data_IF_697741392865
#
_entry.id   IF_697741392865
#
_cell.length_a   1.000
_cell.length_b   1.000
_cell.length_c   1.000
_cell.angle_alpha   90.00
_cell.angle_beta   90.00
_cell.angle_gamma   90.00
#
_symmetry.space_group_name_H-M   'P 1'
#
loop_
_entity.id
_entity.type
_entity.pdbx_description
1 polymer ?
#
# COMPACT_ATOMS: atom_id res chain seq x y z
N UNK A 1 9.02 8.62 -6.21
CA UNK A 1 7.76 7.64 -6.29
C UNK A 1 6.73 7.64 -7.04
N UNK A 2 6.03 6.59 -7.89
CA UNK A 2 4.76 6.58 -8.87
C UNK A 2 3.95 5.92 -7.88
N UNK A 3 2.36 7.03 -8.01
CA UNK A 3 1.28 6.04 -7.60
C UNK A 3 -0.06 6.11 -8.43
N UNK A 4 -0.42 4.89 -8.61
CA UNK A 4 -1.18 4.64 -9.80
C UNK A 4 -2.63 3.93 -9.17
N UNK A 5 -3.69 4.44 -9.60
CA UNK A 5 -5.21 3.84 -9.39
C UNK A 5 -5.97 2.59 -10.39
N UNK A 6 -5.74 1.40 -10.05
CA UNK A 6 -6.22 0.59 -11.02
C UNK A 6 -7.70 -0.16 -10.06
N UNK A 7 -8.39 0.63 -9.41
CA UNK A 7 -9.57 0.09 -9.22
C UNK A 7 -10.95 0.58 -10.35
N UNK A 8 -11.93 -0.07 -10.01
CA UNK A 8 -12.90 0.31 -10.81
C UNK A 8 -14.11 1.18 -10.73
N UNK A 9 -13.94 1.98 -9.32
CA UNK A 9 -14.65 3.20 -8.86
C UNK A 9 -13.84 4.31 -8.94
N UNK A 10 -14.46 5.12 -9.00
CA UNK A 10 -13.84 6.61 -8.74
C UNK A 10 -13.31 6.43 -7.96
N UNK A 11 -11.70 7.16 -7.41
CA UNK A 11 -11.31 7.85 -6.59
C UNK A 11 -12.06 8.72 -5.96
N UNK A 12 -12.03 8.88 -5.12
CA UNK A 12 -12.32 10.37 -4.30
C UNK A 12 -11.52 11.55 -4.67
N UNK A 13 -11.83 12.87 -5.30
CA UNK A 13 -11.30 13.71 -5.57
C UNK A 13 -10.25 14.38 -4.30
N UNK A 14 -8.76 14.42 -5.19
CA UNK A 14 -8.02 15.55 -4.24
C UNK A 14 -6.99 13.99 -3.40
N UNK A 15 -7.40 12.81 -3.18
CA UNK A 15 -7.07 11.23 -2.12
C UNK A 15 -5.78 11.09 -2.90
N UNK A 16 -5.45 11.21 -3.91
CA UNK A 16 -3.95 10.65 -4.72
C UNK A 16 -3.02 11.94 -4.35
N UNK A 17 -3.47 13.32 -4.27
CA UNK A 17 -2.66 14.16 -4.07
C UNK A 17 -1.87 14.16 -2.52
N UNK A 18 -3.36 14.16 -1.53
CA UNK A 18 -3.11 14.39 -0.90
C UNK A 18 -2.06 13.04 -0.27
N UNK A 19 -2.40 11.17 -0.65
CA UNK A 19 -1.56 10.52 -0.44
C UNK A 19 0.20 10.65 -0.38
N UNK A 20 0.16 11.41 -2.01
CA UNK A 20 1.21 11.81 -2.67
C UNK A 20 1.97 12.69 -1.67
N UNK A 21 1.77 13.58 -1.41
CA UNK A 21 2.29 14.50 -0.08
C UNK A 21 2.88 14.13 1.02
N UNK A 22 1.76 12.95 1.39
CA UNK A 22 2.61 12.55 2.94
C UNK A 22 3.57 11.39 2.92
N UNK A 23 3.68 10.41 1.36
CA UNK A 23 4.35 9.69 1.38
C UNK A 23 5.79 10.18 0.62
N UNK A 24 5.61 11.34 0.25
CA UNK A 24 6.80 11.86 -0.49
C UNK A 24 7.35 12.52 0.92
N UNK A 25 6.64 13.46 2.08
CA UNK A 25 7.57 13.88 3.34
C UNK A 25 7.84 12.72 3.76
N UNK A 26 7.56 11.58 4.40
CA UNK A 26 7.85 10.38 4.57
C UNK A 26 9.20 9.40 4.27
N UNK A 27 9.06 9.85 2.91
CA UNK A 27 10.26 8.82 2.27
C UNK A 27 11.23 9.82 2.01
N UNK A 28 10.90 11.10 1.91
CA UNK A 28 12.42 11.77 1.29
C UNK A 28 12.27 12.04 -0.02
N UNK A 29 11.21 11.58 -0.63
CA UNK A 29 10.94 11.41 -1.96
C UNK A 29 9.87 11.70 -3.13
N UNK A 30 10.22 12.66 -4.33
CA UNK A 30 8.86 13.41 -5.19
C UNK A 30 8.27 11.82 -6.00
N UNK A 31 6.80 12.57 -5.42
CA UNK A 31 5.70 11.23 -5.97
C UNK A 31 5.02 12.22 -6.60
N UNK A 32 4.98 11.34 -7.90
CA UNK A 32 3.85 11.48 -8.89
C UNK A 32 2.80 10.59 -9.26
N UNK A 33 1.53 11.22 -9.59
CA UNK A 33 0.36 10.20 -10.17
C UNK A 33 0.69 9.76 -10.96
N UNK A 34 0.37 8.62 -11.73
CA UNK A 34 0.09 8.22 -12.80
C UNK A 34 -1.33 8.24 -13.29
N UNK A 35 -1.82 8.22 -14.53
CA UNK A 35 -3.29 7.67 -15.16
C UNK A 35 -3.51 6.89 -14.90
N UNK A 36 -5.10 6.16 -14.92
CA UNK A 36 -5.91 5.57 -14.51
C UNK A 36 -5.38 4.43 -15.28
N UNK A 37 -5.23 3.09 -14.76
CA UNK A 37 -4.97 2.09 -15.62
C UNK A 37 -6.25 1.26 -15.43
N UNK A 38 -6.56 -0.07 -16.59
CA UNK A 38 -7.64 -1.38 -15.96
C UNK A 38 -6.22 -1.97 -15.08
N UNK A 39 -6.62 -2.70 -14.33
CA UNK A 39 -5.49 -3.68 -13.75
C UNK A 39 -5.70 -5.39 -14.66
N UNK A 40 -4.90 -6.28 -13.91
CA UNK A 40 -4.89 -7.79 -15.06
C UNK A 40 -6.58 -8.11 -14.69
N UNK A 41 -7.04 -8.56 -15.80
CA UNK A 41 -8.63 -9.13 -15.76
C UNK A 41 -8.06 -10.73 -15.32
N UNK A 42 -6.89 -11.20 -15.27
CA UNK A 42 -6.64 -12.81 -14.94
C UNK A 42 -6.21 -12.66 -13.51
N UNK A 43 -6.09 -11.40 -12.93
CA UNK A 43 -5.83 -12.08 -11.03
C UNK A 43 -7.40 -11.95 -10.45
N UNK A 44 -8.53 -11.88 -11.12
CA UNK A 44 -9.77 -11.88 -10.82
C UNK A 44 -9.97 -13.56 -10.21
N UNK A 45 -10.50 -13.87 -8.75
CA UNK A 45 -10.34 -15.28 -8.51
C UNK A 45 -12.18 -15.12 -8.25
N UNK A 46 -12.78 -16.04 -9.56
CA UNK A 46 -14.65 -15.86 -9.13
C UNK A 46 -15.10 -16.54 -7.96
N UNK A 47 -14.28 -17.51 -7.84
CA UNK A 47 -14.43 -18.91 -6.76
C UNK A 47 -13.92 -18.31 -4.98
N UNK A 48 -13.14 -17.15 -5.42
CA UNK A 48 -13.53 -16.28 -4.06
C UNK A 48 -13.42 -14.86 -4.06
N UNK A 49 -14.31 -14.33 -5.37
CA UNK A 49 -14.84 -13.07 -5.39
C UNK A 49 -13.84 -12.07 -5.02
N UNK A 50 -12.61 -12.06 -4.93
CA UNK A 50 -11.42 -11.61 -4.75
C UNK A 50 -9.92 -11.51 -5.92
N UNK A 51 -9.25 -10.49 -5.57
CA UNK A 51 -8.35 -10.55 -6.74
C UNK A 51 -6.87 -10.85 -6.25
N UNK A 52 -5.90 -11.57 -6.97
CA UNK A 52 -4.81 -12.24 -6.47
C UNK A 52 -3.49 -10.96 -6.45
N UNK A 53 -3.73 -10.65 -4.80
CA UNK A 53 -2.27 -9.52 -4.64
C UNK A 53 -1.17 -9.56 -5.44
N UNK A 54 -0.31 -10.91 -5.68
CA UNK A 54 0.58 -11.44 -6.24
C UNK A 54 0.23 -11.29 -7.73
N UNK A 55 -0.60 -11.69 -8.39
CA UNK A 55 -0.83 -11.39 -9.96
C UNK A 55 -0.61 -9.87 -10.07
N UNK A 56 -1.36 -9.12 -9.55
CA UNK A 56 -1.38 -7.28 -9.60
C UNK A 56 -0.37 -6.82 -8.92
N UNK A 57 0.88 -7.41 -8.46
CA UNK A 57 1.88 -7.31 -7.93
C UNK A 57 2.81 -7.09 -9.22
N UNK A 58 2.86 -8.33 -9.61
CA UNK A 58 3.52 -8.49 -10.68
C UNK A 58 3.55 -7.90 -11.96
N UNK A 59 2.07 -7.43 -12.78
CA UNK A 59 1.46 -6.10 -13.50
C UNK A 59 2.03 -5.03 -12.69
N UNK A 60 1.94 -4.37 -11.83
CA UNK A 60 2.67 -3.17 -11.48
C UNK A 60 4.43 -3.19 -11.95
N UNK A 61 4.72 -4.37 -11.46
CA UNK A 61 6.13 -4.04 -11.72
C UNK A 61 6.37 -4.47 -13.34
N UNK A 62 5.24 -5.64 -14.13
CA UNK A 62 5.62 -5.22 -15.61
C UNK A 62 5.10 -3.77 -16.31
N UNK A 63 4.70 -2.71 -15.57
CA UNK A 63 4.11 -1.16 -16.42
C UNK A 63 4.36 -0.37 -15.30
N UNK A 64 5.15 0.07 -15.11
CA UNK A 64 5.78 1.19 -14.15
C UNK A 64 6.59 1.77 -15.46
N UNK A 65 6.87 3.21 -15.04
CA UNK A 65 7.78 4.14 -15.68
C UNK A 65 9.35 3.51 -15.07
N UNK A 66 10.36 4.02 -16.33
CA UNK A 66 11.48 3.27 -16.10
C UNK A 66 12.37 3.65 -15.27
N UNK A 67 11.71 5.12 -15.06
CA UNK A 67 12.52 5.97 -13.67
C UNK A 67 11.95 6.32 -12.61
N UNK A 68 10.97 5.07 -12.69
CA UNK A 68 10.78 4.81 -11.21
C UNK A 68 11.31 3.90 -9.97
N UNK A 69 11.96 4.50 -8.97
CA UNK A 69 12.34 4.30 -7.55
C UNK A 69 11.50 3.49 -7.30
N UNK A 70 10.40 3.91 -6.68
CA UNK A 70 9.10 2.79 -6.55
C UNK A 70 8.25 2.90 -7.10
N UNK A 71 6.88 2.31 -7.27
CA UNK A 71 4.87 2.03 -7.81
C UNK A 71 4.21 1.47 -6.72
N UNK A 72 3.32 2.42 -6.22
CA UNK A 72 2.13 1.99 -5.89
C UNK A 72 1.09 1.52 -6.43
N UNK A 73 0.28 0.59 -6.75
CA UNK A 73 -0.67 0.62 -7.01
C UNK A 73 -1.97 0.60 -6.43
N UNK A 74 -3.07 1.14 -6.67
CA UNK A 74 -4.04 1.11 -5.58
C UNK A 74 -5.58 0.37 -5.87
N UNK A 75 -6.32 -0.14 -5.38
CA UNK A 75 -7.56 -0.65 -5.68
C UNK A 75 -8.42 -0.85 -5.18
N UNK A 76 -9.66 -0.98 -5.69
CA UNK A 76 -10.68 -1.86 -4.76
C UNK A 76 -11.56 -2.72 -4.85
N UNK A 77 -10.88 -3.42 -5.53
CA UNK A 77 -10.58 -5.13 -5.50
C UNK A 77 -10.27 -5.20 -4.10
N UNK A 78 -11.37 -6.38 -3.27
CA UNK A 78 -10.20 -7.33 -2.20
C UNK A 78 -8.99 -7.96 -2.60
N UNK A 79 -8.27 -8.14 -1.92
CA UNK A 79 -7.28 -8.56 -2.11
C UNK A 79 -6.90 -10.32 -1.51
N UNK A 80 -5.88 -11.07 -1.94
CA UNK A 80 -5.56 -12.30 -1.39
C UNK A 80 -4.50 -13.27 -1.78
N UNK A 81 -4.08 -13.43 -0.96
CA UNK A 81 -2.80 -14.28 -1.22
C UNK A 81 -3.15 -15.79 -1.02
N UNK A 82 -2.62 -17.40 -1.79
CA UNK A 82 -2.97 -18.44 -1.31
C UNK A 82 -3.25 -19.05 -0.17
N UNK A 83 -2.77 -18.28 0.77
CA UNK A 83 -2.34 -19.17 2.30
C UNK A 83 -3.16 -18.16 3.20
N UNK A 84 -3.81 -16.85 2.51
CA UNK A 84 -4.29 -16.04 3.56
C UNK A 84 -5.79 -15.46 2.73
N UNK A 85 -7.00 -15.46 3.74
CA UNK A 85 -8.06 -15.51 2.92
C UNK A 85 -8.43 -13.61 2.68
N UNK A 86 -7.63 -12.95 2.92
CA UNK A 86 -7.52 -11.77 2.79
C UNK A 86 -6.15 -10.87 3.01
N UNK A 87 -5.75 -9.59 1.92
CA UNK A 87 -4.82 -8.47 2.75
C UNK A 87 -4.94 -7.46 2.51
N UNK A 88 -4.68 -6.48 3.15
CA UNK A 88 -4.80 -5.18 2.95
C UNK A 88 -3.98 -4.87 1.65
N UNK A 89 -2.72 -5.76 1.47
CA UNK A 89 -1.61 -5.06 0.35
C UNK A 89 -0.61 -6.24 0.28
N UNK A 90 0.32 -5.76 -0.71
CA UNK A 90 1.25 -7.38 -1.10
C UNK A 90 2.58 -5.94 -1.36
N UNK A 91 3.52 -6.46 -1.07
CA UNK A 91 4.95 -5.59 -1.82
C UNK A 91 6.41 -7.10 -2.20
N UNK A 92 6.80 -5.84 -2.90
CA UNK A 92 8.54 -7.07 -2.73
C UNK A 92 9.09 -6.11 -2.00
N UNK A 93 9.39 -7.14 -1.33
CA UNK A 93 10.83 -5.90 0.05
C UNK A 93 12.02 -6.30 -0.67
N UNK A 94 12.64 -5.23 -0.38
CA UNK A 94 13.72 -4.11 -1.16
C UNK A 94 13.63 -4.07 -2.63
N UNK A 95 12.40 -4.49 -2.77
CA UNK A 95 12.09 -4.15 -4.43
C UNK A 95 11.60 -2.92 -4.79
N UNK A 96 10.71 -2.73 -6.38
CA UNK A 96 10.10 -1.75 -6.97
C UNK A 96 8.69 -1.29 -6.45
N UNK A 97 7.50 -2.82 -6.44
CA UNK A 97 6.33 -2.64 -6.70
C UNK A 97 6.00 -2.53 -5.36
N UNK A 98 4.60 -2.19 -4.96
CA UNK A 98 3.45 -2.38 -3.98
C UNK A 98 2.02 -2.04 -4.41
N UNK A 99 1.13 -3.35 -4.09
CA UNK A 99 0.09 -3.38 -4.17
C UNK A 99 -1.20 -2.68 -2.85
N UNK A 100 -1.92 -1.81 -2.62
CA UNK A 100 -2.86 -1.64 -1.52
C UNK A 100 -4.59 -1.60 -2.09
N UNK A 101 -5.16 -2.57 -1.63
CA UNK A 101 -6.10 -2.45 -1.36
C UNK A 101 -7.38 -1.74 -0.47
N UNK A 102 -8.13 -0.69 -0.95
CA UNK A 102 -8.87 0.31 0.03
C UNK A 102 -10.28 -0.61 0.45
N UNK A 103 -10.91 -2.18 -0.67
CA UNK A 103 -12.16 -2.53 -0.16
C UNK A 103 -11.98 -2.92 1.43
N UNK A 104 -11.32 -3.64 2.61
CA UNK A 104 -11.69 -3.86 3.38
C UNK A 104 -11.35 -2.84 4.32
N UNK A 105 -10.33 -1.38 3.66
CA UNK A 105 -10.11 -0.19 4.64
C UNK A 105 -11.41 0.59 4.75
N UNK A 106 -12.41 0.49 3.97
CA UNK A 106 -13.37 1.31 3.65
C UNK A 106 -14.47 0.90 4.97
N UNK A 107 -14.40 -0.52 5.62
CA UNK A 107 -15.22 -1.55 6.07
C UNK A 107 -14.83 -1.06 7.80
N UNK A 108 -16.02 -1.24 8.72
CA UNK A 108 -15.29 -1.55 10.24
C UNK A 108 -15.27 -2.85 10.18
N UNK A 109 -14.92 -3.52 11.55
CA UNK A 109 -14.89 -4.57 11.83
C UNK A 109 -15.82 -5.56 11.69
N UNK A 110 -16.92 -4.86 11.55
CA UNK A 110 -18.41 -5.97 11.18
C UNK A 110 -18.92 -5.83 10.07
N UNK A 111 -18.01 -4.76 8.98
CA UNK A 111 -18.59 -5.03 7.75
C UNK A 111 -19.42 -3.65 7.25
N UNK A 112 -19.71 -2.58 8.36
CA UNK A 112 -20.38 -1.30 7.62
C UNK A 112 -19.25 -0.61 7.42
N UNK A 113 -20.11 0.51 6.87
CA UNK A 113 -19.04 1.20 6.33
C UNK A 113 -18.41 2.96 7.31
N UNK A 114 -17.30 2.95 6.86
CA UNK A 114 -16.23 3.65 8.22
C UNK A 114 -16.32 4.90 7.75
N UNK A 115 -16.39 5.73 8.52
CA UNK A 115 -16.31 7.41 8.51
C UNK A 115 -15.27 7.83 7.11
N UNK A 116 -14.96 8.55 6.31
CA UNK A 116 -14.47 8.97 5.42
C UNK A 116 -13.45 9.61 5.88
N UNK A 117 -12.95 9.67 6.88
CA UNK A 117 -11.78 10.27 7.48
C UNK A 117 -10.91 9.36 8.63
N UNK A 118 -11.47 7.79 8.85
CA UNK A 118 -11.04 7.05 9.33
C UNK A 118 -10.32 6.22 8.20
N UNK A 119 -10.76 5.63 6.93
CA UNK A 119 -10.98 5.02 5.57
C UNK A 119 -9.06 6.20 5.08
N UNK A 120 -9.12 7.45 4.69
CA UNK A 120 -7.94 8.30 4.68
C UNK A 120 -7.42 7.24 6.03
N UNK A 121 -7.31 7.79 6.86
CA UNK A 121 -6.24 7.52 7.68
C UNK A 121 -5.95 5.76 7.51
N UNK A 122 -6.60 5.22 7.56
CA UNK A 122 -6.26 3.62 7.06
C UNK A 122 -5.23 3.64 5.83
N UNK A 123 -5.96 3.87 4.59
CA UNK A 123 -5.38 3.53 3.55
C UNK A 123 -4.11 4.67 3.86
N UNK A 124 -3.53 5.35 4.35
CA UNK A 124 -2.25 6.30 4.38
C UNK A 124 -1.33 5.51 5.23
N UNK A 125 -1.95 4.91 6.27
CA UNK A 125 -1.28 3.68 7.13
C UNK A 125 -0.92 2.26 6.08
N UNK A 126 -1.34 2.05 5.36
CA UNK A 126 -1.32 0.95 4.35
C UNK A 126 -0.16 1.17 3.10
N UNK A 127 -0.59 2.20 2.56
CA UNK A 127 0.80 3.10 1.46
C UNK A 127 1.33 2.77 2.18
N UNK A 128 1.74 3.37 3.86
CA UNK A 128 3.22 3.67 4.55
C UNK A 128 4.16 2.30 4.52
N UNK A 129 3.17 1.23 4.82
CA UNK A 129 3.08 -0.09 5.43
C UNK A 129 4.03 -0.30 4.18
N UNK A 130 3.53 -1.08 2.95
CA UNK A 130 3.94 -1.38 1.62
C UNK A 130 4.55 -0.70 1.05
N UNK A 131 5.28 0.33 0.79
CA UNK A 131 6.02 1.32 0.74
C UNK A 131 7.00 1.06 1.13
N UNK A 132 7.26 1.48 2.66
CA UNK A 132 8.38 0.92 3.79
C UNK A 132 9.42 -0.37 3.55
N UNK A 133 7.91 -1.86 2.84
CA UNK A 133 8.76 -3.23 2.00
C UNK A 133 9.45 -2.44 1.35
N UNK A 134 9.04 -2.16 0.22
CA UNK A 134 9.62 -1.69 -1.24
C UNK A 134 11.12 -0.97 -0.50
N UNK A 135 10.75 -0.23 0.56
CA UNK A 135 12.57 0.26 0.99
C UNK A 135 13.20 -0.75 1.79
N UNK A 136 12.90 -2.12 1.72
CA UNK A 136 13.56 -3.22 2.46
C UNK A 136 12.96 -3.31 4.02
N UNK A 137 12.17 -2.40 4.67
CA UNK A 137 12.10 -2.30 6.01
C UNK A 137 11.23 -3.81 6.27
N UNK A 138 11.55 -4.46 7.73
CA UNK A 138 10.40 -5.95 7.63
C UNK A 138 9.49 -5.11 8.68
N UNK A 139 8.97 -6.22 9.31
CA UNK A 139 7.94 -5.84 10.49
C UNK A 139 8.55 -5.59 11.63
N UNK A 140 7.57 -4.41 12.46
CA UNK A 140 8.18 -3.80 13.53
C UNK A 140 7.74 -4.79 14.54
N UNK A 141 8.24 -4.87 15.87
CA UNK A 141 7.71 -5.14 16.61
C UNK A 141 6.70 -3.90 17.91
N UNK A 142 7.37 -3.09 17.89
CA UNK A 142 6.33 -1.81 18.10
C UNK A 142 4.66 -1.58 17.20
N UNK A 143 3.96 -2.14 17.88
CA UNK A 143 2.65 -2.28 17.65
C UNK A 143 2.21 -0.64 17.14
N UNK A 144 2.86 -0.09 17.65
CA UNK A 144 2.46 1.75 17.23
C UNK A 144 3.07 2.28 15.93
N UNK A 145 3.89 1.35 15.74
CA UNK A 145 4.98 1.33 14.57
C UNK A 145 4.42 1.36 12.98
N UNK A 146 4.22 2.23 11.96
CA UNK A 146 3.59 1.85 10.84
C UNK A 146 3.93 0.50 10.18
N UNK A 147 4.72 0.10 10.15
CA UNK A 147 5.43 -1.01 9.80
C UNK A 147 5.13 -2.17 10.62
N UNK A 148 4.02 -2.04 11.53
CA UNK A 148 3.45 -3.09 12.70
C UNK A 148 2.77 -4.06 12.05
N UNK A 149 2.63 -5.47 12.04
CA UNK A 149 2.29 -6.60 11.34
C UNK A 149 0.24 -5.71 11.96
N UNK A 150 -0.48 -6.38 10.59
CA UNK A 150 -2.04 -5.89 11.18
C UNK A 150 -2.96 -6.95 10.31
N UNK A 151 -3.80 -7.98 11.18
CA UNK A 151 -4.25 -8.83 10.78
C UNK A 151 -5.78 -8.20 10.13
N UNK A 152 -6.51 -7.19 10.84
CA UNK A 152 -7.69 -6.85 10.66
C UNK A 152 -7.67 -5.51 10.94
N UNK A 153 -8.68 -4.60 10.36
CA UNK A 153 -8.62 -3.32 10.79
C UNK A 153 -8.70 -2.94 12.21
N UNK A 154 -9.17 -3.26 13.33
CA UNK A 154 -8.36 -3.09 14.59
C UNK A 154 -7.19 -3.18 14.53
N UNK A 155 -6.04 -3.63 13.98
CA UNK A 155 -4.54 -3.76 14.00
C UNK A 155 -4.24 -1.99 13.12
N UNK A 156 -4.89 -2.32 11.99
CA UNK A 156 -4.72 -0.59 11.05
C UNK A 156 -4.92 0.73 12.28
N UNK A 157 -6.04 0.25 12.79
CA UNK A 157 -6.72 1.36 13.43
C UNK A 157 -5.49 1.70 15.04
N UNK A 158 -5.01 0.30 15.51
CA UNK A 158 -4.19 0.59 16.55
C UNK A 158 -2.30 1.69 16.25
N UNK A 159 -2.00 1.16 15.02
CA UNK A 159 -0.91 1.38 15.24
C UNK A 159 -1.11 2.94 14.15
N UNK A 160 0.16 3.45 14.52
CA UNK A 160 0.33 5.35 14.11
C UNK A 160 0.57 5.44 12.52
N UNK A 161 0.59 6.20 11.52
CA UNK A 161 1.22 6.24 10.21
C UNK A 161 2.87 6.42 9.88
N UNK A 162 3.05 6.80 11.38
CA UNK A 162 4.61 7.33 11.42
C UNK A 162 5.70 6.37 11.66
N UNK A 163 6.49 5.72 11.06
CA UNK A 163 7.63 5.32 11.50
C UNK A 163 8.54 5.18 12.45
N UNK A 164 9.00 4.18 13.99
CA UNK A 164 8.88 4.17 14.86
C UNK A 164 10.57 5.15 14.77
N UNK A 165 11.30 5.24 15.95
CA UNK A 165 12.78 5.87 15.90
C UNK A 165 13.50 4.77 14.97
N UNK A 166 13.56 3.73 15.66
CA UNK A 166 14.63 3.03 14.77
C UNK A 166 14.16 2.17 13.18
N UNK A 167 12.98 2.36 13.43
CA UNK A 167 12.63 2.03 11.68
C UNK A 167 13.04 3.03 10.85
N UNK A 168 12.65 5.02 11.04
CA UNK A 168 13.04 6.02 10.66
C UNK A 168 14.77 5.84 10.40
N UNK A 169 15.51 5.12 11.31
CA UNK A 169 17.30 5.20 11.32
C UNK A 169 17.43 4.17 10.45
N UNK A 170 16.49 2.85 10.26
CA UNK A 170 17.13 1.98 9.00
C UNK A 170 16.98 1.84 7.80
N UNK A 171 15.52 3.21 7.79
CA UNK A 171 15.14 3.92 6.47
C UNK A 171 16.17 4.45 5.77
N UNK A 172 16.70 5.01 6.23
CA UNK A 172 17.70 6.26 6.20
C UNK A 172 18.72 5.72 5.24
N UNK A 173 19.50 4.30 6.35
CA UNK A 173 20.37 3.19 6.06
C UNK A 173 20.22 2.59 4.42
N UNK A 174 18.99 2.09 4.71
CA UNK A 174 18.92 1.37 3.43
C UNK A 174 18.72 1.90 2.39
N UNK A 175 18.48 3.93 2.36
CA UNK A 175 18.05 4.28 1.16
C UNK A 175 19.52 4.69 0.82
N UNK A 176 20.72 4.91 1.45
CA UNK A 176 21.93 5.36 1.25
C UNK A 176 22.93 3.90 0.87
N UNK A 177 22.26 3.02 1.20
CA UNK A 177 22.92 2.15 -0.03
C UNK A 177 22.18 1.71 -1.30
N UNK A 178 21.18 2.30 -1.20
CA UNK A 178 20.69 2.32 -2.97
C UNK A 178 21.06 2.94 -3.91
N UNK A 179 21.67 4.16 -3.44
CA UNK A 179 22.22 5.59 -4.33
C UNK A 179 23.76 4.95 -4.06
N UNK A 180 24.50 3.87 -3.97
CA UNK A 180 25.49 3.49 -3.92
C UNK A 180 25.97 2.61 -4.87
#
# INVERSE_FOLDING_TARGET
VYVRWIGAKAMEPGLMEWLGSRIGHTFGVPVRTLERAEGPADAFDPARGQFSSTRILRWTLAHHPEDALKVLSLTDGDLFIPVLTFVFGEAQLGGTGAVVSTARLRLDFNGHPSPPRLFRARLLKECMHELGHTFGLTHCISSRCVMSRANTVRDVDAKDWNLCRDCKRLLVELQRRQDN
#
